data_IF_406806270898
#
_entry.id   IF_406806270898
#
_cell.length_a   1.000
_cell.length_b   1.000
_cell.length_c   1.000
_cell.angle_alpha   90.00
_cell.angle_beta   90.00
_cell.angle_gamma   90.00
#
_symmetry.space_group_name_H-M   'P 1'
#
loop_
_entity.id
_entity.type
_entity.pdbx_description
1 polymer ?
#
# COMPACT_ATOMS: atom_id res chain seq x y z
N UNK A 1 -26.78 -29.02 -45.27
CA UNK A 1 -26.99 -27.71 -45.61
C UNK A 1 -26.04 -27.09 -45.78
N UNK A 2 -25.54 -27.25 -47.00
CA UNK A 2 -24.11 -26.14 -47.70
C UNK A 2 -24.51 -24.39 -47.81
N UNK A 3 -24.12 -23.58 -47.07
CA UNK A 3 -24.22 -21.97 -47.93
C UNK A 3 -22.50 -21.54 -47.67
N UNK A 4 -22.08 -22.00 -48.81
CA UNK A 4 -20.83 -21.18 -49.17
C UNK A 4 -21.40 -19.79 -49.39
N UNK A 5 -20.63 -18.53 -49.01
CA UNK A 5 -20.82 -16.97 -50.04
C UNK A 5 -19.80 -16.58 -50.36
N UNK A 6 -19.57 -16.80 -51.79
CA UNK A 6 -18.00 -15.86 -52.23
C UNK A 6 -18.60 -14.66 -52.65
N UNK A 7 -17.18 -13.57 -52.41
CA UNK A 7 -17.94 -12.37 -53.26
C UNK A 7 -16.13 -12.25 -53.48
N UNK A 8 -16.55 -11.57 -55.05
CA UNK A 8 -15.48 -11.83 -55.35
C UNK A 8 -14.87 -9.91 -55.85
N UNK A 9 -13.61 -9.76 -56.02
CA UNK A 9 -13.48 -8.73 -56.77
C UNK A 9 -13.79 -7.01 -57.37
N UNK A 10 -12.92 -6.42 -56.81
CA UNK A 10 -12.22 -5.14 -57.27
C UNK A 10 -11.12 -4.66 -57.70
N UNK A 11 -10.67 -4.54 -58.58
CA UNK A 11 -8.96 -4.55 -59.37
C UNK A 11 -9.33 -2.75 -59.76
N UNK A 12 -8.39 -2.16 -59.38
CA UNK A 12 -8.36 -0.51 -59.98
C UNK A 12 -6.33 -0.37 -59.82
N UNK A 13 -6.07 -0.23 -61.00
CA UNK A 13 -4.85 0.30 -61.25
C UNK A 13 -4.81 2.10 -61.62
N UNK A 14 -3.86 2.50 -61.24
CA UNK A 14 -3.67 4.07 -61.41
C UNK A 14 -2.32 4.27 -61.55
N UNK A 15 -1.35 3.89 -62.27
CA UNK A 15 -0.25 4.71 -62.28
C UNK A 15 0.07 6.63 -62.34
N UNK A 16 0.67 6.96 -61.80
CA UNK A 16 1.09 8.25 -61.95
C UNK A 16 2.36 8.40 -61.70
N UNK A 17 3.37 8.76 -62.34
CA UNK A 17 4.90 9.31 -62.49
C UNK A 17 4.39 10.84 -62.21
N UNK A 18 5.29 11.86 -61.51
CA UNK A 18 6.20 12.82 -61.75
C UNK A 18 7.25 12.78 -60.75
N UNK A 19 8.70 12.77 -60.79
CA UNK A 19 9.84 13.11 -61.16
C UNK A 19 9.74 14.30 -60.53
N UNK A 20 9.82 15.66 -59.53
CA UNK A 20 10.20 16.51 -59.52
C UNK A 20 11.45 16.49 -58.34
N UNK A 21 12.64 16.91 -58.75
CA UNK A 21 14.05 16.93 -57.86
C UNK A 21 13.43 18.79 -57.46
N UNK A 22 13.33 18.44 -56.32
CA UNK A 22 13.81 19.92 -55.28
C UNK A 22 15.20 20.17 -54.63
N UNK A 23 15.59 20.90 -54.42
CA UNK A 23 17.11 21.31 -54.41
C UNK A 23 17.05 21.27 -52.58
N UNK A 24 17.88 20.91 -52.22
CA UNK A 24 17.89 20.42 -50.55
C UNK A 24 18.60 22.54 -49.75
N UNK A 25 17.60 23.04 -49.86
CA UNK A 25 18.39 24.11 -48.94
C UNK A 25 18.42 23.74 -47.58
N UNK A 26 19.90 23.51 -46.70
CA UNK A 26 19.78 23.29 -45.41
C UNK A 26 19.00 24.87 -44.74
N UNK A 27 18.47 23.95 -43.29
CA UNK A 27 17.83 24.76 -42.60
C UNK A 27 19.04 25.14 -41.59
N UNK A 28 19.37 26.94 -41.82
CA UNK A 28 19.69 27.37 -40.67
C UNK A 28 19.44 27.02 -39.35
N UNK A 29 20.59 26.29 -38.33
CA UNK A 29 20.09 25.85 -37.36
C UNK A 29 20.20 27.57 -36.30
N UNK A 30 18.75 27.90 -35.94
CA UNK A 30 18.58 29.18 -35.31
C UNK A 30 19.09 28.49 -33.66
N UNK A 31 19.91 29.36 -33.22
CA UNK A 31 20.21 29.27 -31.93
C UNK A 31 19.27 29.29 -30.82
N UNK A 32 19.31 27.85 -29.50
CA UNK A 32 18.06 28.26 -28.63
C UNK A 32 18.69 29.14 -28.20
N UNK A 33 17.88 29.70 -27.27
CA UNK A 33 17.73 30.89 -25.83
C UNK A 33 18.49 29.46 -24.87
N UNK A 34 19.30 30.09 -23.83
CA UNK A 34 19.74 29.17 -22.94
C UNK A 34 18.40 28.91 -21.95
N UNK A 35 18.27 27.63 -21.90
CA UNK A 35 17.05 26.97 -21.06
C UNK A 35 17.27 27.37 -19.20
N UNK A 36 16.68 28.35 -19.15
CA UNK A 36 16.83 28.76 -17.77
C UNK A 36 16.96 27.65 -16.83
N UNK A 37 17.70 27.22 -16.09
CA UNK A 37 17.63 26.54 -15.02
C UNK A 37 16.22 26.66 -14.32
N UNK A 38 15.69 25.44 -14.16
CA UNK A 38 14.33 25.40 -13.61
C UNK A 38 15.12 25.28 -12.13
N UNK A 39 14.08 26.02 -11.68
CA UNK A 39 14.19 26.88 -9.88
C UNK A 39 14.03 25.46 -9.56
N UNK A 40 14.72 25.06 -8.62
CA UNK A 40 14.28 24.04 -7.76
C UNK A 40 13.31 24.45 -6.77
N UNK A 41 12.29 23.65 -7.17
CA UNK A 41 10.41 23.59 -6.35
C UNK A 41 11.00 23.06 -5.08
N UNK A 42 11.58 23.79 -3.80
CA UNK A 42 12.28 23.60 -3.35
C UNK A 42 10.54 22.67 -2.22
N UNK A 43 10.78 21.57 -2.16
CA UNK A 43 9.39 20.62 -1.49
C UNK A 43 9.85 21.09 -0.20
N UNK A 44 8.38 21.72 -0.02
CA UNK A 44 7.88 22.35 1.35
C UNK A 44 8.51 21.52 2.44
N UNK A 45 8.86 21.80 3.42
CA UNK A 45 9.36 20.80 4.61
C UNK A 45 8.24 19.79 5.10
N UNK A 46 7.87 18.74 5.11
CA UNK A 46 6.99 17.87 5.73
C UNK A 46 6.17 18.62 7.23
N UNK A 47 4.94 18.70 7.26
CA UNK A 47 4.61 19.31 8.63
C UNK A 47 5.64 19.31 10.02
N UNK A 48 5.91 19.51 10.81
CA UNK A 48 6.56 19.69 12.06
C UNK A 48 5.46 18.20 12.77
N UNK A 49 6.05 17.47 13.37
CA UNK A 49 4.77 16.80 14.16
C UNK A 49 4.63 17.41 15.38
N UNK A 50 3.38 16.98 15.76
CA UNK A 50 3.24 17.59 16.58
C UNK A 50 3.28 17.61 18.01
N UNK A 51 3.75 18.43 18.61
CA UNK A 51 4.53 18.34 20.20
C UNK A 51 4.08 17.12 21.14
N UNK A 52 4.83 15.98 21.20
CA UNK A 52 4.44 14.82 21.70
C UNK A 52 4.75 15.52 23.21
N UNK A 53 3.47 15.40 24.18
CA UNK A 53 3.29 15.28 25.23
C UNK A 53 4.54 13.73 25.96
N UNK A 54 5.62 14.34 26.71
CA UNK A 54 6.91 13.50 27.35
C UNK A 54 5.67 12.08 28.18
N UNK A 55 4.92 12.71 28.78
CA UNK A 55 3.97 12.09 29.96
C UNK A 55 2.87 11.61 29.52
N UNK A 56 2.38 11.39 28.17
CA UNK A 56 0.64 10.89 27.82
C UNK A 56 1.57 9.38 27.96
N UNK A 57 -0.25 9.01 28.11
CA UNK A 57 0.24 7.33 28.37
C UNK A 57 0.29 6.71 27.10
N UNK A 58 1.64 5.49 27.06
CA UNK A 58 2.29 5.18 25.64
C UNK A 58 1.33 3.49 25.66
N UNK A 59 0.90 3.27 24.45
CA UNK A 59 0.55 2.20 24.15
C UNK A 59 1.05 1.27 23.17
N UNK A 60 1.59 0.42 23.01
CA UNK A 60 2.80 -0.74 21.94
C UNK A 60 1.59 -1.84 21.52
N UNK A 61 1.25 -1.56 20.42
CA UNK A 61 0.20 -2.38 19.61
C UNK A 61 0.99 -3.51 18.25
N UNK A 62 0.99 -4.49 18.37
CA UNK A 62 0.78 -5.24 16.93
C UNK A 62 -0.44 -5.88 16.05
N UNK A 63 -0.40 -5.58 15.23
CA UNK A 63 -1.53 -5.74 13.93
C UNK A 63 -1.10 -7.04 13.56
N UNK A 64 -1.43 -7.96 13.69
CA UNK A 64 -0.79 -9.09 12.50
C UNK A 64 -1.45 -9.06 11.38
N UNK A 65 -0.85 -9.41 10.78
CA UNK A 65 -2.00 -9.80 9.17
C UNK A 65 -2.84 -10.63 8.71
N UNK A 66 -2.76 -11.60 10.27
CA UNK A 66 -3.95 -12.48 10.34
C UNK A 66 -5.39 -11.62 10.72
N UNK A 67 -5.20 -10.62 11.00
CA UNK A 67 -6.23 -9.89 11.29
C UNK A 67 -6.65 -8.77 10.35
N UNK A 68 -5.71 -7.76 10.12
CA UNK A 68 -5.46 -6.57 9.09
C UNK A 68 -5.69 -7.14 7.93
N UNK A 69 -5.38 -8.34 6.90
CA UNK A 69 -5.10 -8.15 5.84
C UNK A 69 -6.50 -8.96 5.53
N UNK A 70 -6.85 -9.01 3.69
CA UNK A 70 -8.01 -9.96 3.65
C UNK A 70 -7.95 -11.55 3.85
N UNK A 71 -8.99 -12.27 4.62
CA UNK A 71 -8.74 -13.47 4.07
C UNK A 71 -8.10 -14.00 3.26
N UNK A 72 -7.35 -14.93 3.68
CA UNK A 72 -6.57 -15.47 4.74
C UNK A 72 -5.56 -15.04 5.39
N UNK A 73 -5.40 -13.31 4.85
CA UNK A 73 -4.22 -12.91 6.03
C UNK A 73 -2.74 -13.27 5.54
N UNK A 74 -2.92 -13.90 4.35
CA UNK A 74 -1.65 -14.16 3.63
C UNK A 74 -1.05 -13.31 2.32
N UNK A 75 -0.49 -13.00 1.49
CA UNK A 75 -0.39 -12.40 0.14
C UNK A 75 0.94 -13.29 -0.61
N UNK A 76 -0.10 -14.09 -1.63
CA UNK A 76 0.83 -14.51 -2.90
C UNK A 76 1.09 -13.79 -4.36
N UNK A 77 2.02 -12.64 -3.95
CA UNK A 77 2.51 -11.85 -5.04
C UNK A 77 3.18 -12.38 -5.78
N UNK A 78 2.65 -12.12 -7.16
CA UNK A 78 2.90 -12.47 -8.34
C UNK A 78 3.41 -11.65 -9.69
N UNK A 79 4.01 -12.15 -10.24
CA UNK A 79 4.60 -11.02 -12.11
C UNK A 79 2.72 -10.62 -12.29
N UNK A 80 1.69 -10.96 -12.25
CA UNK A 80 0.60 -10.62 -12.62
C UNK A 80 -0.39 -9.46 -11.40
N UNK A 81 -0.08 -10.11 -10.08
CA UNK A 81 -0.67 -9.43 -9.33
C UNK A 81 0.25 -9.27 -8.28
N UNK A 82 1.44 -8.15 -8.47
CA UNK A 82 2.47 -8.01 -7.67
C UNK A 82 2.20 -7.06 -6.44
N UNK A 83 0.71 -6.46 -6.39
CA UNK A 83 -0.07 -6.15 -5.30
C UNK A 83 -0.13 -6.41 -4.05
N UNK A 84 -0.22 -6.49 -3.11
CA UNK A 84 -1.18 -6.88 -1.60
C UNK A 84 -1.19 -5.34 -1.10
N UNK A 85 -2.40 -5.51 -0.13
CA UNK A 85 -2.47 -4.38 1.09
C UNK A 85 -2.99 -4.60 2.22
N UNK A 86 -2.92 -4.00 3.21
CA UNK A 86 -3.71 -4.17 4.41
C UNK A 86 -4.10 -2.60 4.94
N UNK A 87 -5.08 -2.62 5.63
CA UNK A 87 -5.85 -1.53 5.87
C UNK A 87 -5.57 -1.44 7.77
N UNK A 88 -6.08 -0.12 8.72
CA UNK A 88 -5.37 -0.17 10.06
C UNK A 88 -6.35 1.53 9.86
N UNK A 89 -6.85 1.77 11.07
CA UNK A 89 -7.21 2.56 11.50
C UNK A 89 -6.56 3.67 12.79
N UNK A 90 -6.82 4.74 13.06
CA UNK A 90 -5.98 5.24 14.20
C UNK A 90 -7.13 5.79 14.88
N UNK A 91 -7.53 5.66 16.08
CA UNK A 91 -8.55 6.45 17.21
C UNK A 91 -8.32 8.01 17.04
N UNK A 92 -9.21 8.92 17.11
CA UNK A 92 -9.25 10.37 17.05
C UNK A 92 -8.51 10.42 18.25
N UNK A 93 -8.53 9.55 19.77
CA UNK A 93 -7.74 10.17 20.80
C UNK A 93 -6.63 9.29 21.06
N UNK A 94 -6.18 8.94 20.19
CA UNK A 94 -4.52 8.23 19.84
C UNK A 94 -3.36 9.35 18.35
N UNK A 95 -2.02 9.40 18.52
CA UNK A 95 -1.26 9.40 17.63
C UNK A 95 -0.39 8.77 17.53
N UNK A 96 -0.21 7.66 16.74
CA UNK A 96 1.14 7.14 16.58
C UNK A 96 2.32 7.65 16.59
N UNK A 97 3.59 7.56 17.48
CA UNK A 97 4.58 7.80 17.53
C UNK A 97 5.82 7.24 16.83
N UNK A 98 5.77 5.88 17.07
CA UNK A 98 6.31 4.63 16.31
C UNK A 98 5.57 4.01 15.54
N UNK A 99 6.09 3.40 13.89
CA UNK A 99 5.46 2.68 13.33
C UNK A 99 6.99 1.72 12.78
N UNK A 100 6.31 -0.04 12.64
CA UNK A 100 7.33 -0.96 12.50
C UNK A 100 6.62 -1.36 11.82
N UNK A 101 6.81 -2.03 10.32
CA UNK A 101 6.08 -3.24 9.47
C UNK A 101 7.51 -4.17 10.04
N UNK A 102 6.95 -5.20 10.71
CA UNK A 102 7.63 -6.66 10.78
C UNK A 102 7.68 -7.40 9.91
N UNK A 103 7.75 -8.08 8.78
CA UNK A 103 7.38 -8.65 7.36
C UNK A 103 7.76 -10.21 7.26
N UNK A 104 7.73 -11.46 7.45
CA UNK A 104 7.65 -12.46 7.25
C UNK A 104 7.61 -13.02 6.06
N UNK A 105 8.76 -13.16 4.76
CA UNK A 105 8.24 -13.90 3.51
C UNK A 105 8.66 -14.89 3.26
N UNK A 106 8.50 -15.14 1.92
CA UNK A 106 9.35 -15.91 1.44
C UNK A 106 9.20 -16.31 -0.33
N UNK A 107 10.18 -15.73 -1.21
CA UNK A 107 10.60 -15.67 -2.60
C UNK A 107 10.55 -16.81 -3.31
N UNK A 108 10.18 -16.57 -4.30
CA UNK A 108 10.75 -17.57 -5.19
C UNK A 108 12.48 -18.03 -5.30
N UNK A 109 12.83 -19.02 -6.06
CA UNK A 109 14.10 -19.31 -5.91
C UNK A 109 14.41 -19.49 -6.72
N UNK A 110 13.50 -19.01 -7.92
CA UNK A 110 14.20 -19.16 -8.84
C UNK A 110 14.50 -17.13 -9.43
N UNK A 111 14.13 -16.34 -8.58
CA UNK A 111 14.52 -14.89 -8.70
C UNK A 111 15.73 -14.36 -8.87
N UNK A 112 16.03 -13.64 -9.64
CA UNK A 112 17.27 -13.04 -9.85
C UNK A 112 18.01 -11.96 -8.55
N UNK A 113 18.62 -12.48 -7.57
CA UNK A 113 18.83 -11.56 -6.69
C UNK A 113 19.47 -10.34 -6.67
N UNK A 114 19.27 -9.26 -5.52
CA UNK A 114 19.30 -7.80 -6.17
C UNK A 114 18.33 -7.09 -6.66
N UNK A 115 18.02 -7.58 -7.92
CA UNK A 115 17.13 -6.96 -9.30
C UNK A 115 15.70 -7.03 -8.44
N UNK A 116 15.69 -7.85 -8.04
CA UNK A 116 13.88 -8.38 -7.51
C UNK A 116 14.04 -8.07 -5.82
N UNK A 117 12.93 -6.87 -5.54
CA UNK A 117 12.97 -6.49 -4.37
C UNK A 117 11.52 -6.36 -4.71
N UNK A 118 10.91 -5.75 -3.24
CA UNK A 118 9.65 -5.75 -2.71
C UNK A 118 10.13 -4.14 -2.10
N UNK A 119 8.69 -3.15 -2.79
CA UNK A 119 8.43 -2.04 -2.38
C UNK A 119 7.21 -1.84 -1.42
N UNK A 120 7.52 -0.95 0.05
CA UNK A 120 6.80 -0.83 0.84
C UNK A 120 6.32 0.46 1.25
N UNK A 121 4.63 1.04 0.52
CA UNK A 121 4.19 2.26 0.70
C UNK A 121 3.07 2.37 1.68
N UNK A 122 3.07 3.38 2.69
CA UNK A 122 1.95 3.67 3.06
C UNK A 122 1.43 4.66 2.95
N UNK A 123 -0.18 4.83 2.44
CA UNK A 123 -0.96 6.12 2.05
C UNK A 123 -0.13 6.54 0.24
N UNK A 124 0.42 5.78 -0.16
CA UNK A 124 0.48 5.65 -1.73
C UNK A 124 1.87 6.55 -1.60
N UNK A 125 2.38 7.05 -0.15
CA UNK A 125 4.42 7.38 -0.52
C UNK A 125 5.12 6.09 0.13
N UNK A 126 6.23 6.03 -0.54
CA UNK A 126 7.38 5.13 -0.72
C UNK A 126 7.87 5.00 0.58
N UNK A 127 7.53 4.17 1.68
CA UNK A 127 8.48 4.26 2.81
C UNK A 127 9.54 3.41 2.70
N UNK A 128 9.91 2.27 1.93
CA UNK A 128 10.92 1.89 1.96
C UNK A 128 11.10 0.83 0.99
N UNK A 129 12.66 0.08 0.54
CA UNK A 129 12.65 -0.98 -0.54
C UNK A 129 13.35 -1.83 -0.14
N UNK A 130 13.54 -2.90 -0.08
CA UNK A 130 13.65 -4.06 0.84
C UNK A 130 14.80 -4.87 -1.08
N UNK A 131 15.73 -5.43 -1.04
CA UNK A 131 16.10 -5.61 -1.98
C UNK A 131 16.18 -7.68 -1.82
N UNK A 132 16.15 -8.43 -2.26
CA UNK A 132 16.06 -10.15 -2.27
C UNK A 132 17.77 -10.24 -2.76
N UNK A 133 18.20 -10.76 -0.98
CA UNK A 133 19.55 -11.36 -1.23
C UNK A 133 19.46 -12.74 -1.68
N UNK A 134 20.64 -13.66 -2.35
CA UNK A 134 20.80 -14.84 -3.06
C UNK A 134 20.20 -15.79 -1.75
N UNK A 135 20.90 -15.40 -0.39
CA UNK A 135 20.49 -16.36 0.61
C UNK A 135 19.50 -16.55 1.11
N UNK A 136 18.14 -15.27 0.91
CA UNK A 136 17.22 -15.26 1.19
C UNK A 136 16.16 -16.29 0.07
N UNK A 137 16.29 -16.92 -1.34
CA UNK A 137 15.50 -17.45 -2.04
C UNK A 137 15.55 -18.67 -1.35
N UNK A 138 13.96 -18.67 -1.97
CA UNK A 138 13.69 -20.50 -1.74
C UNK A 138 13.01 -20.52 -0.08
N UNK A 139 13.29 -19.79 1.05
CA UNK A 139 13.28 -19.72 2.25
C UNK A 139 12.41 -18.84 2.93
N UNK A 140 12.08 -18.90 4.29
CA UNK A 140 11.44 -17.93 4.95
C UNK A 140 12.35 -17.30 5.60
N UNK A 141 12.12 -15.82 5.58
CA UNK A 141 12.83 -14.62 6.03
C UNK A 141 12.08 -13.88 6.22
N UNK A 142 12.95 -12.91 7.64
CA UNK A 142 12.14 -11.89 8.16
C UNK A 142 12.79 -10.61 8.19
N UNK A 143 12.43 -9.61 8.45
CA UNK A 143 12.90 -8.31 8.06
C UNK A 143 12.06 -6.97 8.67
N UNK A 144 12.97 -6.28 9.17
CA UNK A 144 11.73 -5.14 9.99
C UNK A 144 12.12 -3.93 8.85
N UNK A 145 10.97 -3.17 8.93
CA UNK A 145 11.18 -1.66 8.28
C UNK A 145 10.60 -0.75 8.66
N UNK A 146 11.39 0.15 9.48
CA UNK A 146 10.55 1.64 10.06
C UNK A 146 9.69 2.05 9.28
N UNK A 147 8.45 2.75 9.23
CA UNK A 147 7.63 2.79 8.58
C UNK A 147 7.56 4.89 9.58
N UNK A 148 6.93 6.17 8.36
CA UNK A 148 7.14 7.31 9.03
C UNK A 148 6.02 7.67 9.24
N UNK A 149 5.89 7.53 11.06
CA UNK A 149 4.51 7.78 11.21
C UNK A 149 3.96 9.15 11.04
N UNK A 150 4.24 10.44 10.13
CA UNK A 150 3.84 11.48 9.83
C UNK A 150 3.12 11.37 8.92
N UNK A 151 3.19 10.69 8.32
CA UNK A 151 2.03 9.82 6.76
C UNK A 151 0.79 9.17 7.30
N UNK A 152 0.97 8.63 8.36
CA UNK A 152 -0.44 7.88 9.23
C UNK A 152 -1.60 9.33 9.45
N UNK A 153 -2.81 8.77 8.67
CA UNK A 153 -3.95 9.54 9.07
C UNK A 153 -5.25 8.68 9.78
N UNK A 154 -6.44 8.78 9.83
CA UNK A 154 -7.30 7.93 10.39
C UNK A 154 -7.31 6.92 9.68
N UNK A 155 -7.89 6.70 9.01
CA UNK A 155 -7.39 5.53 7.61
C UNK A 155 -6.41 5.28 6.95
N UNK A 156 -5.32 4.26 7.25
CA UNK A 156 -4.27 3.75 6.33
C UNK A 156 -4.09 2.63 5.77
N UNK A 157 -3.81 3.05 4.50
CA UNK A 157 -3.50 1.58 3.73
C UNK A 157 -1.44 1.62 3.92
N UNK A 158 -1.33 0.33 3.97
CA UNK A 158 0.05 -0.63 3.53
C UNK A 158 -0.11 -1.28 2.21
N UNK A 159 0.31 -1.06 1.37
CA UNK A 159 0.41 -1.49 -0.04
C UNK A 159 2.12 -1.82 -0.11
N UNK A 160 2.36 -3.34 -0.27
CA UNK A 160 3.51 -4.09 -0.75
C UNK A 160 3.05 -4.48 -2.02
N UNK A 161 4.33 -3.92 -2.56
CA UNK A 161 4.60 -4.34 -4.29
C UNK A 161 5.49 -4.57 -4.74
N UNK A 162 5.49 -6.18 -5.18
CA UNK A 162 6.89 -7.27 -5.23
C UNK A 162 7.62 -6.94 -6.74
N UNK A 163 8.77 -6.61 -6.59
CA UNK A 163 9.27 -6.29 -8.20
C UNK A 163 10.24 -7.49 -8.79
N UNK A 164 9.60 -8.47 -9.42
CA UNK A 164 10.54 -9.91 -9.33
C UNK A 164 10.83 -10.01 -10.87
N UNK A 165 12.32 -10.24 -11.29
CA UNK A 165 12.91 -10.92 -12.45
C UNK A 165 13.59 -12.16 -11.96
N UNK A 166 13.67 -13.24 -13.24
CA UNK A 166 13.80 -14.35 -12.64
C UNK A 166 14.78 -14.53 -14.18
N UNK A 167 14.65 -13.99 -15.56
CA UNK A 167 15.84 -13.50 -16.31
C UNK A 167 15.76 -12.21 -16.91
N UNK A 168 17.00 -11.98 -17.70
CA UNK A 168 17.51 -10.83 -17.77
C UNK A 168 16.77 -9.87 -19.22
N UNK A 169 16.20 -10.77 -19.99
CA UNK A 169 15.99 -10.80 -21.30
C UNK A 169 14.64 -11.25 -21.76
N UNK A 170 13.10 -10.41 -21.95
CA UNK A 170 12.35 -10.46 -22.41
C UNK A 170 11.42 -11.76 -21.92
N UNK A 171 11.24 -10.92 -20.07
CA UNK A 171 10.50 -11.66 -19.04
C UNK A 171 8.91 -11.97 -19.33
N UNK A 172 8.57 -13.02 -19.06
CA UNK A 172 7.05 -13.06 -19.08
C UNK A 172 6.14 -12.79 -17.29
N UNK A 173 5.67 -11.91 -17.31
CA UNK A 173 4.76 -11.52 -15.91
C UNK A 173 4.15 -12.69 -15.49
N UNK A 174 3.21 -13.57 -16.62
CA UNK A 174 2.83 -14.66 -16.48
C UNK A 174 3.33 -16.34 -15.93
N UNK A 175 5.08 -15.46 -16.02
CA UNK A 175 5.89 -17.02 -15.41
C UNK A 175 5.41 -17.63 -13.72
N UNK A 176 5.34 -18.84 -13.56
CA UNK A 176 5.12 -19.27 -12.18
C UNK A 176 6.48 -19.35 -11.30
N UNK A 177 7.46 -18.44 -12.43
CA UNK A 177 8.90 -18.35 -11.45
C UNK A 177 8.85 -16.99 -10.34
N UNK A 178 7.74 -16.06 -10.80
CA UNK A 178 7.64 -14.87 -10.28
C UNK A 178 6.65 -14.75 -9.23
N UNK A 179 7.01 -15.32 -7.95
CA UNK A 179 6.43 -15.11 -6.78
C UNK A 179 6.92 -14.68 -5.79
N UNK A 180 6.50 -14.28 -4.62
CA UNK A 180 6.97 -13.81 -3.01
C UNK A 180 5.57 -14.22 -2.68
N UNK A 181 5.42 -14.75 -1.41
CA UNK A 181 4.88 -15.38 -0.15
C UNK A 181 4.61 -14.36 0.90
N UNK A 182 3.87 -13.54 1.61
CA UNK A 182 3.85 -12.50 2.41
C UNK A 182 3.42 -13.42 3.80
N UNK A 183 3.31 -14.03 4.84
CA UNK A 183 3.68 -14.62 5.58
C UNK A 183 2.45 -13.96 6.59
N UNK A 184 0.89 -14.62 6.90
CA UNK A 184 0.06 -13.98 8.06
C UNK A 184 0.82 -13.84 9.45
N UNK A 185 2.17 -14.50 9.93
CA UNK A 185 2.63 -14.37 10.81
C UNK A 185 3.22 -12.58 10.78
N UNK A 186 3.52 -12.09 9.45
CA UNK A 186 3.62 -10.64 9.74
C UNK A 186 2.67 -10.02 10.63
N UNK A 187 3.53 -8.64 10.39
CA UNK A 187 2.67 -7.88 11.60
C UNK A 187 3.24 -6.30 11.15
N UNK A 188 2.18 -5.44 11.77
CA UNK A 188 2.05 -3.64 11.72
C UNK A 188 2.47 -3.78 13.11
N UNK A 189 3.67 -3.02 13.68
CA UNK A 189 3.82 -2.79 15.10
C UNK A 189 4.08 -1.49 15.08
N UNK A 190 2.87 -0.51 15.72
CA UNK A 190 2.21 0.63 16.19
C UNK A 190 2.58 0.89 17.53
N UNK A 191 3.37 1.85 18.10
CA UNK A 191 3.69 2.84 19.33
C UNK A 191 2.31 4.01 19.46
N UNK A 192 1.79 3.85 20.45
CA UNK A 192 0.47 5.34 20.35
C UNK A 192 0.96 5.67 21.38
N UNK A 193 0.49 7.09 21.22
CA UNK A 193 0.22 8.07 22.44
C UNK A 193 -1.03 8.84 22.33
N UNK A 194 -1.87 8.14 23.62
CA UNK A 194 -3.26 8.93 23.83
C UNK A 194 -3.19 10.63 24.47
N UNK A 195 -3.81 11.40 23.54
CA UNK A 195 -4.19 12.46 23.25
C UNK A 195 -5.27 12.77 24.47
N UNK A 196 -4.97 14.19 25.17
CA UNK A 196 -5.81 14.36 26.05
C UNK A 196 -7.48 14.68 25.77
N UNK A 197 -8.38 13.89 26.12
CA UNK A 197 -9.62 14.47 25.31
C UNK A 197 -10.47 14.96 26.16
N UNK A 198 -11.39 16.15 26.75
CA UNK A 198 -12.25 16.47 27.22
C UNK A 198 -13.36 15.43 27.38
N UNK A 199 -14.20 15.16 28.54
CA UNK A 199 -14.88 14.42 28.78
C UNK A 199 -16.46 14.96 28.19
N UNK A 200 -16.60 15.27 27.27
CA UNK A 200 -17.95 16.32 26.99
C UNK A 200 -19.11 14.88 26.14
N UNK A 201 -20.40 15.01 25.97
CA UNK A 201 -21.17 14.23 25.59
C UNK A 201 -21.15 14.32 24.49
N UNK A 202 -20.80 14.93 23.82
CA UNK A 202 -20.72 15.82 22.54
C UNK A 202 -19.63 15.03 21.72
N UNK A 203 -18.79 14.21 21.90
CA UNK A 203 -18.34 12.93 21.90
C UNK A 203 -18.68 12.05 21.56
N UNK A 204 -19.47 11.49 22.35
CA UNK A 204 -20.46 10.19 22.71
C UNK A 204 -20.75 9.68 20.96
N UNK A 205 -20.33 8.86 20.55
CA UNK A 205 -19.89 7.55 21.63
C UNK A 205 -18.26 7.10 21.95
N UNK A 206 -16.98 8.04 21.82
CA UNK A 206 -16.26 7.86 22.58
C UNK A 206 -15.66 8.50 24.05
N UNK A 207 -14.95 8.08 24.16
CA UNK A 207 -13.97 7.11 24.08
C UNK A 207 -14.46 5.69 23.83
N UNK A 208 -15.34 5.18 24.35
CA UNK A 208 -16.23 3.53 24.06
C UNK A 208 -15.47 3.36 22.94
N UNK A 209 -16.55 3.74 21.84
CA UNK A 209 -16.27 3.30 20.38
C UNK A 209 -16.20 4.50 19.78
N UNK A 210 -15.06 3.69 18.61
CA UNK A 210 -14.01 4.56 17.66
C UNK A 210 -14.17 3.63 16.19
N UNK A 211 -14.87 3.93 14.96
CA UNK A 211 -14.37 3.12 13.84
C UNK A 211 -13.61 2.48 13.43
N UNK A 212 -12.72 3.38 13.41
CA UNK A 212 -10.94 3.45 13.63
C UNK A 212 -10.51 2.31 14.40
N UNK A 213 -11.03 1.58 15.47
CA UNK A 213 -10.27 1.08 16.11
C UNK A 213 -9.81 -0.19 15.53
N UNK A 214 -9.13 -0.85 15.59
CA UNK A 214 -8.54 -2.22 14.82
C UNK A 214 -9.00 -3.41 15.46
N UNK A 215 -9.15 -2.72 17.35
CA UNK A 215 -9.67 -4.18 18.23
C UNK A 215 -11.28 -3.97 17.95
N UNK A 216 -11.38 -5.71 18.75
CA UNK A 216 -13.33 -5.43 18.57
C UNK A 216 -13.67 -5.33 19.83
N UNK A 217 -14.74 -4.42 19.57
CA UNK A 217 -15.50 -3.28 20.61
C UNK A 217 -15.46 -4.77 21.84
N UNK A 218 -15.25 -4.60 23.03
CA UNK A 218 -15.70 -5.26 24.39
C UNK A 218 -16.07 -4.19 25.56
N UNK A 219 -17.64 -3.49 25.64
CA UNK A 219 -17.93 -2.87 26.75
C UNK A 219 -18.30 -3.78 27.67
N UNK A 220 -17.99 -3.98 28.87
CA UNK A 220 -18.78 -4.22 30.29
C UNK A 220 -19.90 -3.69 31.03
N UNK A 221 -20.69 -4.12 30.52
CA UNK A 221 -22.40 -3.64 31.35
C UNK A 221 -22.12 -4.25 32.94
N UNK A 222 -22.24 -2.90 33.89
CA UNK A 222 -22.09 -3.62 35.09
C UNK A 222 -23.66 -2.85 36.04
N UNK A 223 -24.30 -3.79 36.65
CA UNK A 223 -25.72 -3.39 37.10
C UNK A 223 -25.28 -3.56 38.72
N UNK A 224 -25.46 -2.29 39.71
CA UNK A 224 -25.71 -2.55 41.10
C UNK A 224 -26.73 -3.51 41.67
N UNK A 225 -27.22 -4.44 40.79
CA UNK A 225 -28.67 -5.36 40.95
C UNK A 225 -28.47 -6.33 40.12
N UNK A 226 -29.87 -7.17 40.13
CA UNK A 226 -30.58 -7.97 39.12
C UNK A 226 -31.72 -7.03 38.25
N UNK A 227 -30.76 -6.83 37.03
CA UNK A 227 -31.44 -5.81 36.01
C UNK A 227 -33.00 -6.12 35.64
N UNK A 228 -33.69 -5.02 36.21
CA UNK A 228 -35.35 -5.13 35.23
C UNK A 228 -35.10 -5.48 33.61
N UNK A 229 -36.27 -5.73 33.21
CA UNK A 229 -36.59 -5.75 31.96
C UNK A 229 -36.32 -4.51 30.80
N UNK A 230 -36.38 -3.20 31.89
CA UNK A 230 -35.80 -1.98 30.94
C UNK A 230 -34.12 -1.65 31.11
N UNK A 231 -33.67 -2.11 32.00
CA UNK A 231 -32.23 -2.11 32.28
C UNK A 231 -31.26 -3.43 31.22
N UNK A 232 -32.07 -4.18 30.93
CA UNK A 232 -31.88 -5.32 30.16
C UNK A 232 -31.96 -4.82 28.56
N UNK A 233 -33.08 -4.35 28.31
CA UNK A 233 -33.67 -3.69 27.18
C UNK A 233 -32.62 -2.64 26.53
N UNK A 234 -32.27 -1.68 27.47
CA UNK A 234 -31.51 -0.66 27.05
C UNK A 234 -29.74 -1.25 26.99
N UNK A 235 -29.26 -1.75 27.51
CA UNK A 235 -28.35 -2.76 27.60
C UNK A 235 -28.04 -3.13 26.04
N UNK A 236 -28.72 -4.46 25.49
CA UNK A 236 -29.34 -4.75 24.30
C UNK A 236 -29.32 -3.97 22.83
N UNK A 237 -29.59 -2.39 23.64
CA UNK A 237 -29.43 -1.56 22.17
C UNK A 237 -28.43 -0.64 22.56
N UNK A 238 -27.74 -0.76 23.44
CA UNK A 238 -26.12 -0.51 23.64
C UNK A 238 -24.70 -1.54 22.83
N UNK A 239 -25.43 -2.51 23.21
CA UNK A 239 -24.47 -4.06 22.39
C UNK A 239 -24.83 -4.17 20.77
#
# INVERSE_FOLDING_TARGET
MTRKITWLTALALGISTLSQAETATAPTVAAQPPIAAAADTATAPPPAAAPQDPNAPVRDVSLPFAQIAPPPGTFVLRGTRPDGQIEFGVRSDEVVSQAMLDMEFTPSPALIPVESHVKVYLNEELMGVTTIAKEQLGKPNRIQMAIDPRYITDFNRVRLVFVGHYQNICENPASTSLWLDVSKSSALKLRFQTLPVKNELSHFPEPFFDSRDNRPLTLPMVFAGQPDLAQQRAAGILA
#
